data_IF_061517565795
#
_entry.id   IF_061517565795
#
_cell.length_a   1.000
_cell.length_b   1.000
_cell.length_c   1.000
_cell.angle_alpha   90.00
_cell.angle_beta   90.00
_cell.angle_gamma   90.00
#
_symmetry.space_group_name_H-M   'P 1'
#
loop_
_entity.id
_entity.type
_entity.pdbx_description
1 polymer ?
#
# COMPACT_ATOMS: atom_id res chain seq x y z
N UNK A 1 24.12 -8.50 -9.67
CA UNK A 1 23.06 -8.90 -10.72
C UNK A 1 22.73 -7.79 -11.33
N UNK A 2 23.22 -7.80 -13.05
CA UNK A 2 22.77 -6.65 -13.69
C UNK A 2 21.51 -6.85 -14.25
N UNK A 3 20.55 -6.27 -14.39
CA UNK A 3 19.02 -6.06 -15.29
C UNK A 3 19.18 -5.25 -16.08
N UNK A 4 19.29 -4.97 -17.36
CA UNK A 4 18.96 -4.19 -17.88
C UNK A 4 17.65 -4.04 -18.62
N UNK A 5 16.94 -2.31 -18.57
CA UNK A 5 15.83 -2.25 -18.53
C UNK A 5 15.65 -1.41 -20.35
N UNK A 6 14.96 -1.51 -20.82
CA UNK A 6 14.90 -1.14 -22.85
C UNK A 6 13.63 -0.67 -22.69
N UNK A 7 13.00 0.15 -23.44
CA UNK A 7 11.84 0.64 -23.99
C UNK A 7 12.38 0.42 -25.56
N UNK A 8 11.62 -0.36 -25.30
CA UNK A 8 11.07 -0.51 -27.03
C UNK A 8 9.87 0.22 -27.68
N UNK A 9 9.70 1.70 -28.67
CA UNK A 9 8.57 1.89 -29.32
C UNK A 9 8.18 1.35 -30.51
N UNK A 10 6.84 0.42 -30.19
CA UNK A 10 6.22 -0.01 -31.59
C UNK A 10 5.28 0.69 -31.95
N UNK A 11 5.11 0.62 -33.43
CA UNK A 11 3.45 1.19 -33.54
C UNK A 11 2.35 0.75 -33.28
N UNK A 12 2.36 -0.53 -32.36
CA UNK A 12 1.28 -0.44 -31.35
C UNK A 12 1.35 -0.29 -30.05
N UNK A 13 2.27 0.68 -29.59
CA UNK A 13 2.49 1.36 -28.20
C UNK A 13 3.84 1.06 -27.77
N UNK A 14 4.22 1.52 -26.58
CA UNK A 14 5.48 1.45 -25.66
C UNK A 14 5.50 0.06 -24.94
N UNK A 15 6.52 -0.55 -25.34
CA UNK A 15 7.21 -2.05 -24.48
C UNK A 15 8.14 -2.06 -23.68
N UNK A 16 8.03 -2.13 -22.18
CA UNK A 16 8.99 -2.29 -21.79
C UNK A 16 9.73 -3.96 -21.62
N UNK A 17 10.74 -3.91 -21.77
CA UNK A 17 11.78 -4.81 -21.83
C UNK A 17 12.87 -5.28 -20.63
N UNK A 18 12.35 -6.22 -19.96
CA UNK A 18 13.46 -6.85 -18.97
C UNK A 18 14.53 -7.68 -19.39
N UNK A 19 15.51 -7.53 -19.30
CA UNK A 19 16.14 -8.48 -19.69
C UNK A 19 17.84 -8.49 -18.77
N UNK A 20 17.93 -10.36 -18.32
CA UNK A 20 19.10 -10.82 -17.63
C UNK A 20 19.47 -11.65 -18.40
N UNK A 21 21.34 -11.07 -18.02
CA UNK A 21 21.63 -12.07 -19.32
C UNK A 21 22.17 -13.32 -18.04
N UNK A 22 22.64 -14.58 -18.78
CA UNK A 22 23.27 -15.64 -17.85
C UNK A 22 22.54 -16.02 -16.53
N UNK A 23 20.96 -15.42 -16.59
CA UNK A 23 20.30 -16.18 -15.15
C UNK A 23 20.24 -16.68 -14.88
N UNK A 24 20.72 -17.58 -13.15
CA UNK A 24 20.34 -18.58 -12.89
C UNK A 24 18.55 -18.61 -11.96
N UNK A 25 18.16 -20.00 -11.61
CA UNK A 25 16.58 -19.78 -11.04
C UNK A 25 16.23 -18.47 -10.71
N UNK A 26 17.03 -18.46 -9.17
CA UNK A 26 16.65 -17.34 -8.52
C UNK A 26 16.50 -15.81 -9.29
N UNK A 27 17.46 -15.75 -10.32
CA UNK A 27 17.53 -14.01 -10.80
C UNK A 27 16.89 -14.22 -11.77
N UNK A 28 15.85 -15.03 -12.40
CA UNK A 28 15.04 -15.44 -13.31
C UNK A 28 14.04 -14.97 -12.71
N UNK A 29 13.27 -15.48 -11.10
CA UNK A 29 12.27 -14.49 -10.57
C UNK A 29 12.44 -13.25 -10.39
N UNK A 30 13.51 -12.57 -10.02
CA UNK A 30 13.32 -11.03 -9.95
C UNK A 30 13.23 -10.60 -11.23
N UNK A 31 12.94 -11.64 -12.57
CA UNK A 31 12.27 -10.59 -13.59
C UNK A 31 11.04 -10.25 -13.08
N UNK A 32 9.84 -11.55 -12.89
CA UNK A 32 8.71 -11.40 -12.50
C UNK A 32 8.42 -10.31 -11.48
N UNK A 33 9.20 -9.97 -10.55
CA UNK A 33 8.94 -9.42 -9.33
C UNK A 33 8.88 -7.94 -10.00
N UNK A 34 9.85 -7.60 -11.20
CA UNK A 34 10.43 -6.13 -11.36
C UNK A 34 8.87 -5.71 -12.49
N UNK A 35 8.52 -7.33 -13.43
CA UNK A 35 7.55 -6.60 -14.20
C UNK A 35 6.19 -6.11 -13.26
N UNK A 36 6.12 -6.85 -12.10
CA UNK A 36 4.76 -7.10 -11.59
C UNK A 36 4.91 -5.41 -10.82
N UNK A 37 6.40 -5.23 -10.07
CA UNK A 37 5.97 -3.38 -9.89
C UNK A 37 5.88 -2.24 -10.58
N UNK A 38 6.09 -2.68 -12.04
CA UNK A 38 5.70 -1.58 -13.06
C UNK A 38 4.64 -2.08 -13.59
N UNK A 39 3.81 -3.04 -13.50
CA UNK A 39 2.51 -2.98 -13.99
C UNK A 39 1.20 -2.49 -12.56
N UNK A 40 2.28 -2.66 -11.43
CA UNK A 40 1.60 -2.07 -10.12
C UNK A 40 1.21 -0.76 -10.40
N UNK A 41 2.42 -0.34 -10.61
CA UNK A 41 2.97 1.28 -10.74
C UNK A 41 1.96 2.05 -11.99
N UNK A 42 1.57 1.42 -12.67
CA UNK A 42 0.79 1.51 -14.27
C UNK A 42 -0.67 1.73 -13.83
N UNK A 43 -1.06 0.76 -12.58
CA UNK A 43 -2.34 0.54 -12.25
C UNK A 43 -2.53 1.74 -11.14
N UNK A 44 -1.62 1.66 -10.49
CA UNK A 44 -1.93 2.95 -9.30
C UNK A 44 -2.11 4.54 -9.64
N UNK A 45 -2.10 5.05 -10.92
CA UNK A 45 -1.52 5.95 -11.19
C UNK A 45 -2.69 5.79 -12.53
N UNK A 46 -3.28 5.27 -13.17
CA UNK A 46 -4.80 5.11 -13.54
C UNK A 46 -5.67 4.80 -12.61
N UNK A 47 -5.91 3.55 -12.22
CA UNK A 47 -7.00 3.25 -10.98
C UNK A 47 -7.17 4.25 -9.79
N UNK A 48 -5.55 3.96 -8.85
CA UNK A 48 -5.22 4.11 -7.22
C UNK A 48 -5.75 2.90 -6.79
N UNK A 49 -4.84 2.52 -6.05
CA UNK A 49 -5.05 1.43 -4.49
C UNK A 49 -5.48 1.97 -3.26
N UNK A 50 -6.74 0.97 -3.23
CA UNK A 50 -7.59 1.14 -1.77
C UNK A 50 -7.39 -0.19 -0.82
N UNK A 51 -6.89 0.31 0.05
CA UNK A 51 -6.86 -0.90 1.29
C UNK A 51 -8.22 -0.68 2.17
N UNK A 52 -9.06 -1.60 2.44
CA UNK A 52 -10.52 -1.78 3.36
C UNK A 52 -10.06 -2.53 4.49
N UNK A 53 -9.56 -1.62 5.69
CA UNK A 53 -9.25 -2.35 7.21
C UNK A 53 -10.46 -2.40 7.74
N UNK A 54 -10.88 -3.14 9.03
CA UNK A 54 -11.64 -3.01 9.67
C UNK A 54 -10.65 -3.51 11.21
N UNK A 55 -11.14 -2.91 11.94
CA UNK A 55 -10.79 -3.03 13.25
C UNK A 55 -11.85 -4.15 13.99
N UNK A 56 -11.41 -5.16 14.81
CA UNK A 56 -11.62 -6.20 15.13
C UNK A 56 -11.18 -6.38 16.48
N UNK A 57 -12.64 -6.46 17.51
CA UNK A 57 -11.82 -6.26 19.01
C UNK A 57 -12.87 -7.38 19.96
N UNK A 58 -12.99 -7.85 21.00
CA UNK A 58 -13.55 -8.72 21.13
C UNK A 58 -14.49 -8.03 22.34
N UNK A 59 -13.65 -7.39 23.32
CA UNK A 59 -14.50 -6.77 24.70
C UNK A 59 -13.74 -5.26 24.61
N UNK A 60 -12.73 -4.50 24.56
CA UNK A 60 -12.51 -3.33 24.34
C UNK A 60 -12.50 -2.60 22.81
N UNK A 61 -13.52 -1.93 22.72
CA UNK A 61 -13.52 -1.01 21.65
C UNK A 61 -12.63 -0.30 21.42
N UNK A 62 -11.88 -0.70 20.22
CA UNK A 62 -10.91 0.59 19.59
C UNK A 62 -11.46 1.68 19.10
N UNK A 63 -11.22 2.67 19.64
CA UNK A 63 -11.97 4.19 18.78
C UNK A 63 -10.31 4.47 18.05
N UNK A 64 -11.12 4.88 16.29
CA UNK A 64 -9.97 4.87 15.25
C UNK A 64 -10.29 6.68 15.36
N UNK A 65 -9.61 7.88 15.62
CA UNK A 65 -9.80 8.88 15.33
C UNK A 65 -9.30 9.69 14.18
N UNK A 66 -9.37 9.95 13.08
CA UNK A 66 -8.87 10.63 12.42
C UNK A 66 -9.22 11.96 11.77
N UNK A 67 -7.42 12.58 12.09
CA UNK A 67 -7.01 13.91 11.55
C UNK A 67 -8.06 14.52 10.57
N UNK A 68 -8.65 15.68 10.27
CA UNK A 68 -9.34 16.22 9.44
C UNK A 68 -8.35 16.70 8.05
N UNK A 69 -6.83 16.19 8.40
CA UNK A 69 -6.01 16.61 7.22
C UNK A 69 -6.37 15.05 6.69
N UNK A 70 -6.61 14.11 6.61
CA UNK A 70 -6.86 12.48 6.85
C UNK A 70 -5.49 12.08 6.08
N UNK A 71 -4.44 12.75 7.09
CA UNK A 71 -3.05 12.25 7.22
C UNK A 71 -2.21 11.99 8.18
N UNK A 72 -3.18 11.56 9.15
CA UNK A 72 -3.27 10.94 10.47
C UNK A 72 -4.01 10.17 11.34
N UNK A 73 -4.19 9.07 11.92
CA UNK A 73 -5.10 8.10 12.36
C UNK A 73 -4.17 8.31 13.96
N UNK A 74 -5.33 8.84 15.02
CA UNK A 74 -5.05 8.12 16.32
C UNK A 74 -5.79 6.54 16.55
N UNK A 75 -5.21 5.93 16.87
CA UNK A 75 -5.57 4.36 18.03
C UNK A 75 -5.71 4.60 19.22
N UNK A 76 -6.70 4.87 19.39
CA UNK A 76 -7.17 4.93 21.47
C UNK A 76 -7.64 3.40 21.77
N UNK A 77 -7.90 3.17 22.92
CA UNK A 77 -7.88 2.02 23.37
C UNK A 77 -7.79 0.76 23.29
N UNK A 78 -6.74 0.56 22.41
CA UNK A 78 -6.23 -0.96 22.06
C UNK A 78 -5.99 -1.51 23.25
N UNK A 79 -6.94 -2.70 23.09
CA UNK A 79 -6.71 -3.87 24.84
C UNK A 79 -6.77 -3.05 25.93
N UNK A 80 -7.46 -1.89 25.96
CA UNK A 80 -7.54 -1.12 27.69
C UNK A 80 -6.42 -0.56 27.45
N UNK A 81 -5.34 -0.12 26.78
CA UNK A 81 -3.92 0.47 26.80
C UNK A 81 -4.70 2.24 27.15
N UNK A 82 -4.05 2.79 28.06
CA UNK A 82 -4.18 4.38 28.13
C UNK A 82 -3.48 5.22 27.17
N UNK A 83 -2.27 4.62 26.51
CA UNK A 83 -1.63 5.24 25.50
C UNK A 83 -2.10 5.53 24.26
N UNK A 84 -2.35 6.41 23.47
CA UNK A 84 -2.49 6.62 22.41
C UNK A 84 -1.86 6.56 21.46
N UNK A 85 -1.86 5.61 20.49
CA UNK A 85 -0.91 5.53 19.04
C UNK A 85 -1.14 6.28 18.11
N UNK A 86 -0.50 6.98 17.72
CA UNK A 86 -0.21 8.10 16.13
C UNK A 86 0.31 7.38 15.26
N UNK A 87 -0.49 7.28 13.90
CA UNK A 87 0.07 7.16 12.99
C UNK A 87 0.28 7.87 11.93
N UNK A 88 0.98 8.33 11.27
CA UNK A 88 1.15 9.33 10.19
C UNK A 88 1.14 8.93 8.76
N UNK A 89 0.79 8.97 7.88
CA UNK A 89 0.43 8.55 6.77
C UNK A 89 1.80 9.31 5.46
N UNK A 90 1.92 8.32 4.81
CA UNK A 90 3.50 8.97 3.65
C UNK A 90 2.54 9.81 2.89
N UNK A 91 3.49 10.44 2.10
CA UNK A 91 3.19 11.40 1.04
C UNK A 91 2.35 10.32 0.04
N UNK A 92 1.07 11.21 -0.41
CA UNK A 92 0.33 10.45 -1.19
C UNK A 92 -0.17 9.35 -0.52
N UNK A 93 -0.48 9.60 0.17
CA UNK A 93 -1.51 8.42 0.76
C UNK A 93 -2.61 9.20 1.82
N UNK A 94 -3.55 8.98 1.52
CA UNK A 94 -4.71 9.19 2.62
C UNK A 94 -5.33 8.13 2.75
N UNK A 95 -6.03 8.74 4.13
CA UNK A 95 -6.86 7.60 5.16
C UNK A 95 -8.35 8.32 5.32
N UNK A 96 -8.97 7.38 5.21
CA UNK A 96 -10.65 7.92 5.03
C UNK A 96 -11.53 7.00 6.47
N UNK A 97 -12.52 7.38 7.01
CA UNK A 97 -13.22 6.80 7.67
C UNK A 97 -14.18 6.17 6.56
N UNK A 98 -15.48 5.12 6.81
CA UNK A 98 -16.22 4.18 5.48
C UNK A 98 -17.45 4.73 6.24
N UNK A 99 -18.21 5.52 5.97
CA UNK A 99 -19.93 5.20 6.24
C UNK A 99 -20.77 5.13 6.23
N UNK A 100 -20.40 3.67 5.30
CA UNK A 100 -21.21 2.49 5.60
C UNK A 100 -21.47 1.20 6.43
N UNK A 101 -19.69 1.71 7.16
CA UNK A 101 -19.74 0.58 8.05
C UNK A 101 -18.87 0.72 9.23
N UNK A 102 -19.29 0.70 10.52
CA UNK A 102 -18.52 1.36 11.64
C UNK A 102 -17.29 0.53 11.86
N UNK A 103 -16.38 1.13 12.51
CA UNK A 103 -14.92 0.80 12.99
C UNK A 103 -14.01 0.02 11.34
N UNK A 104 -14.56 0.85 10.38
CA UNK A 104 -13.82 0.35 9.12
C UNK A 104 -13.08 1.86 8.62
N UNK A 105 -12.16 1.51 8.33
CA UNK A 105 -10.88 2.88 7.26
C UNK A 105 -10.72 2.30 6.16
N UNK A 106 -10.35 2.67 5.50
CA UNK A 106 -10.17 3.01 3.78
C UNK A 106 -9.21 4.05 3.98
N UNK A 107 -7.32 3.04 3.41
CA UNK A 107 -6.54 3.60 3.18
C UNK A 107 -6.44 3.66 1.24
N UNK A 108 -5.98 5.09 1.25
CA UNK A 108 -5.99 5.48 -0.40
C UNK A 108 -4.62 5.65 -0.85
N UNK A 109 -4.03 5.10 -1.79
CA UNK A 109 -2.93 5.99 -2.41
C UNK A 109 -2.42 5.26 -3.87
N UNK A 110 -1.51 6.14 -4.67
CA UNK A 110 -1.04 5.95 -6.04
C UNK A 110 -0.27 4.78 -5.70
N UNK A 111 0.70 4.65 -5.02
CA UNK A 111 1.58 3.57 -4.84
C UNK A 111 1.50 2.43 -3.56
N UNK A 112 1.40 1.19 -4.28
CA UNK A 112 0.62 0.16 -3.50
C UNK A 112 2.21 -0.47 -2.38
N UNK A 113 2.64 -0.23 -2.33
CA UNK A 113 3.76 -0.30 -1.30
C UNK A 113 3.92 0.47 -0.01
N UNK A 114 3.73 1.89 -0.87
CA UNK A 114 3.33 2.64 0.31
C UNK A 114 1.98 2.39 1.34
N UNK A 115 1.10 2.48 0.60
CA UNK A 115 -0.41 1.70 1.11
C UNK A 115 -0.61 0.68 1.91
N UNK A 116 0.64 -0.33 1.43
CA UNK A 116 0.60 -1.79 1.93
C UNK A 116 1.65 -1.98 2.84
N UNK A 117 2.67 -0.76 2.85
CA UNK A 117 3.21 -0.66 4.09
C UNK A 117 2.74 -0.09 5.93
N UNK A 118 1.45 1.25 5.10
CA UNK A 118 1.16 1.82 6.24
C UNK A 118 -0.40 0.60 6.93
N UNK A 119 -0.53 -0.09 6.04
CA UNK A 119 -1.56 -1.01 6.06
C UNK A 119 -1.10 -2.29 7.48
N UNK A 120 0.91 -2.78 7.16
CA UNK A 120 0.88 -3.34 7.87
C UNK A 120 1.58 -2.40 9.49
N UNK A 121 1.93 -1.44 9.08
CA UNK A 121 1.93 -0.59 10.37
C UNK A 121 0.52 -0.49 11.21
N UNK A 122 -0.44 -0.05 10.59
CA UNK A 122 -2.04 -0.33 11.06
C UNK A 122 -2.14 -1.76 12.32
N UNK A 123 -1.43 -3.18 11.43
CA UNK A 123 -2.16 -4.04 11.79
C UNK A 123 -0.92 -4.60 12.64
N UNK A 124 0.03 -4.28 13.00
CA UNK A 124 1.30 -4.09 14.13
C UNK A 124 0.84 -3.75 15.70
N UNK A 125 0.32 -2.44 15.21
CA UNK A 125 -0.24 -1.71 16.40
C UNK A 125 -1.71 -2.25 17.02
#
# INVERSE_FOLDING_TARGET
MAMDLRLVKSPKGTKLKFVVWHAGRKHLACLRTAQAAVANMIKGVTLGFQYKMRAVYAHFPINLILAGDSKSVEIRNFLGEKRVRRVEMADGVTIKDDKNQKDQVLVEGVCISLVECLANILERH
#
